data_IF_165376875232
#
_entry.id   IF_165376875232
#
_cell.length_a   1.000
_cell.length_b   1.000
_cell.length_c   1.000
_cell.angle_alpha   90.00
_cell.angle_beta   90.00
_cell.angle_gamma   90.00
#
_symmetry.space_group_name_H-M   'P 1'
#
loop_
_entity.id
_entity.type
_entity.pdbx_description
1 polymer ?
#
# COMPACT_ATOMS: atom_id res chain seq x y z
N UNK A 1 34.31 13.14 -1.77
CA UNK A 1 34.22 13.69 -0.30
C UNK A 1 34.04 12.33 0.06
N UNK A 2 35.51 12.77 1.58
CA UNK A 2 35.74 11.20 2.09
C UNK A 2 34.79 11.15 2.91
N UNK A 3 34.82 9.94 4.12
CA UNK A 3 33.65 9.63 4.85
C UNK A 3 34.51 10.45 6.19
N UNK A 4 35.63 10.66 6.11
CA UNK A 4 36.55 11.28 7.68
C UNK A 4 36.08 12.64 7.61
N UNK A 5 35.53 13.32 6.47
CA UNK A 5 35.50 14.92 6.32
C UNK A 5 34.50 14.91 7.36
N UNK A 6 33.36 14.11 7.99
CA UNK A 6 32.16 14.65 8.49
C UNK A 6 32.57 13.97 9.63
N UNK A 7 33.63 13.56 10.20
CA UNK A 7 33.61 12.94 11.64
C UNK A 7 33.85 14.22 12.55
N UNK A 8 34.41 15.22 12.00
CA UNK A 8 34.80 16.44 13.10
C UNK A 8 32.96 17.16 13.63
N UNK A 9 32.52 17.25 12.79
CA UNK A 9 31.01 17.89 12.58
C UNK A 9 29.80 16.58 14.10
N UNK A 10 30.43 15.30 13.54
CA UNK A 10 29.58 14.21 14.81
C UNK A 10 30.06 14.19 15.63
N UNK A 11 31.28 14.76 16.05
CA UNK A 11 32.11 14.82 17.01
C UNK A 11 31.59 15.91 17.76
N UNK A 12 31.40 17.37 16.94
CA UNK A 12 31.45 18.59 17.96
C UNK A 12 29.99 18.33 18.20
N UNK A 13 29.51 17.92 17.75
CA UNK A 13 27.82 17.73 17.82
C UNK A 13 27.04 16.65 19.34
N UNK A 14 27.96 15.48 19.51
CA UNK A 14 27.54 14.82 20.51
C UNK A 14 28.43 15.17 21.70
N UNK A 15 29.62 15.58 21.60
CA UNK A 15 30.60 16.84 22.82
C UNK A 15 30.04 18.08 23.01
N UNK A 16 29.26 18.66 22.41
CA UNK A 16 28.13 19.65 22.95
C UNK A 16 26.82 19.30 23.53
N UNK A 17 26.95 18.16 23.65
CA UNK A 17 25.57 17.29 24.39
C UNK A 17 26.36 16.80 25.33
N UNK A 18 27.56 16.61 25.72
CA UNK A 18 27.98 16.03 26.43
C UNK A 18 28.69 14.77 26.91
N UNK A 19 28.71 14.09 25.68
CA UNK A 19 29.59 13.00 25.26
C UNK A 19 30.97 12.99 25.61
N UNK A 20 31.58 12.06 26.02
CA UNK A 20 33.05 11.71 25.27
C UNK A 20 32.54 11.25 24.07
N UNK A 21 33.57 11.47 22.94
CA UNK A 21 33.53 11.05 21.86
C UNK A 21 35.18 10.00 20.83
N UNK A 22 34.81 9.01 20.48
CA UNK A 22 36.20 8.31 20.15
C UNK A 22 35.59 7.83 18.56
N UNK A 23 36.61 7.74 17.87
CA UNK A 23 36.53 7.14 16.23
C UNK A 23 37.60 5.73 16.44
N UNK A 24 36.96 5.22 15.42
CA UNK A 24 37.56 4.17 14.82
C UNK A 24 37.60 2.80 16.06
N UNK A 25 36.30 2.87 16.90
CA UNK A 25 36.06 2.19 18.30
C UNK A 25 35.49 0.60 17.76
N UNK A 26 36.30 -0.69 17.91
CA UNK A 26 35.98 -1.99 17.26
C UNK A 26 35.27 -1.87 15.80
N UNK A 27 35.55 -1.37 15.12
CA UNK A 27 34.83 -1.00 13.66
C UNK A 27 33.47 -0.31 13.92
N UNK A 28 33.24 0.37 15.04
CA UNK A 28 32.61 1.26 14.81
C UNK A 28 32.97 2.67 14.54
N UNK A 29 32.35 3.82 13.13
CA UNK A 29 33.20 4.86 12.98
C UNK A 29 33.58 5.86 13.84
N UNK A 30 32.44 6.08 14.82
CA UNK A 30 32.05 6.98 15.83
C UNK A 30 31.48 6.38 17.26
N UNK A 31 31.87 6.66 18.21
CA UNK A 31 30.95 6.19 19.99
C UNK A 31 31.26 7.54 20.37
N UNK A 32 29.91 7.60 20.80
CA UNK A 32 29.56 8.54 21.82
C UNK A 32 29.24 8.16 23.27
N UNK A 33 30.02 8.05 24.62
CA UNK A 33 30.07 7.29 25.70
C UNK A 33 29.36 8.75 26.72
N UNK A 34 28.56 8.72 27.25
CA UNK A 34 28.24 9.45 28.68
C UNK A 34 27.52 8.44 29.50
N UNK A 35 27.85 8.83 30.68
CA UNK A 35 28.38 7.87 31.96
C UNK A 35 27.80 6.18 31.17
N UNK A 36 26.59 5.32 31.72
CA UNK A 36 26.14 3.43 31.31
C UNK A 36 25.96 3.95 29.86
N UNK A 37 25.10 5.06 29.13
CA UNK A 37 24.82 5.23 27.85
C UNK A 37 25.90 5.17 26.75
N UNK A 38 25.52 4.09 25.98
CA UNK A 38 26.57 4.15 24.68
C UNK A 38 26.15 4.45 23.49
N UNK A 39 26.35 5.72 22.57
CA UNK A 39 25.74 5.46 21.25
C UNK A 39 26.86 5.01 20.15
N UNK A 40 26.57 3.95 19.22
CA UNK A 40 27.12 4.37 18.26
C UNK A 40 26.63 4.76 16.81
N UNK A 41 27.63 5.24 16.40
CA UNK A 41 27.41 6.17 14.92
C UNK A 41 28.30 5.71 13.58
N UNK A 42 27.61 5.10 12.76
CA UNK A 42 27.96 4.66 11.26
C UNK A 42 28.10 5.99 10.37
N UNK A 43 28.95 5.72 9.91
CA UNK A 43 29.55 7.16 8.63
C UNK A 43 29.34 6.74 7.27
N UNK A 44 28.75 7.11 6.27
CA UNK A 44 28.90 6.48 4.77
C UNK A 44 28.40 7.68 4.20
N UNK A 45 28.81 7.53 3.15
CA UNK A 45 29.20 8.58 2.08
C UNK A 45 27.30 8.46 1.60
N UNK A 46 26.41 7.71 1.69
CA UNK A 46 25.28 7.49 1.30
C UNK A 46 24.54 6.81 2.22
N UNK A 47 23.00 7.29 2.17
CA UNK A 47 22.12 6.26 2.71
C UNK A 47 21.81 4.50 2.20
N UNK A 48 22.91 3.71 2.51
CA UNK A 48 22.55 2.28 1.44
C UNK A 48 22.52 1.12 2.60
N UNK A 49 22.18 0.01 1.92
CA UNK A 49 21.44 -0.95 2.57
C UNK A 49 22.61 -1.36 3.63
N UNK A 50 23.86 -1.25 3.47
CA UNK A 50 24.98 -1.79 3.85
C UNK A 50 24.74 -0.77 5.08
N UNK A 51 25.00 0.29 5.28
CA UNK A 51 25.05 1.56 6.39
C UNK A 51 23.64 0.97 7.22
N UNK A 52 22.08 0.64 6.48
CA UNK A 52 21.34 0.09 7.38
C UNK A 52 21.44 -1.21 8.24
N UNK A 53 22.42 -1.93 7.32
CA UNK A 53 23.32 -3.26 8.18
C UNK A 53 24.23 -2.78 9.19
N UNK A 54 25.25 -2.62 9.25
CA UNK A 54 25.76 -1.86 9.84
C UNK A 54 25.41 -1.49 11.43
N UNK A 55 24.21 -0.34 10.96
CA UNK A 55 24.00 0.20 12.11
C UNK A 55 22.59 -0.73 13.14
N UNK A 56 21.93 -1.39 12.11
CA UNK A 56 21.07 -2.51 13.09
C UNK A 56 21.88 -3.66 13.46
N UNK A 57 23.15 -4.02 13.26
CA UNK A 57 24.19 -4.95 14.30
C UNK A 57 24.62 -4.21 15.59
N UNK A 58 25.03 -3.06 15.16
CA UNK A 58 25.89 -2.01 16.27
C UNK A 58 24.62 -1.40 17.14
N UNK A 59 22.98 -2.30 17.47
CA UNK A 59 22.08 -2.72 18.33
C UNK A 59 21.97 -3.54 19.18
N UNK A 60 23.37 -4.15 19.14
CA UNK A 60 23.71 -5.68 19.70
C UNK A 60 24.37 -5.19 20.94
N UNK A 61 24.95 -3.83 20.55
CA UNK A 61 26.33 -3.97 21.29
C UNK A 61 26.26 -1.94 21.81
N UNK A 62 25.53 -1.44 21.48
CA UNK A 62 24.87 0.33 21.50
C UNK A 62 23.85 0.45 21.68
N UNK A 63 23.43 0.93 23.34
CA UNK A 63 22.25 1.66 23.45
C UNK A 63 21.29 2.45 22.42
N UNK A 64 21.53 3.44 21.98
CA UNK A 64 21.48 3.72 20.76
C UNK A 64 22.29 3.91 19.40
N UNK A 65 21.62 4.00 18.68
CA UNK A 65 22.09 4.19 17.21
C UNK A 65 22.05 4.83 16.11
N UNK A 66 22.94 5.84 15.67
CA UNK A 66 22.77 6.57 14.50
C UNK A 66 23.48 6.53 13.48
N UNK A 67 23.05 6.84 11.97
CA UNK A 67 23.80 6.81 10.96
C UNK A 67 24.00 7.81 10.34
N UNK A 68 24.70 8.14 10.05
CA UNK A 68 25.37 10.37 9.24
C UNK A 68 25.96 10.08 8.46
N UNK A 69 25.21 10.43 7.12
CA UNK A 69 25.44 10.89 5.68
C UNK A 69 25.27 12.35 5.77
N UNK A 70 26.55 12.47 4.05
CA UNK A 70 26.31 13.88 4.11
C UNK A 70 24.70 14.48 3.52
N UNK A 71 24.72 15.82 3.81
CA UNK A 71 23.42 16.50 3.91
C UNK A 71 23.26 16.65 2.65
N UNK A 72 21.74 16.09 1.49
CA UNK A 72 21.54 16.05 0.00
C UNK A 72 21.54 17.98 -0.20
N UNK A 73 22.11 18.02 -1.16
CA UNK A 73 21.72 19.45 -1.75
C UNK A 73 20.16 20.45 -1.79
N UNK A 74 19.47 19.50 -1.79
CA UNK A 74 17.98 19.90 -1.70
C UNK A 74 17.09 18.28 -0.85
N UNK A 75 16.46 18.49 0.32
CA UNK A 75 15.67 17.57 0.99
C UNK A 75 14.49 17.89 0.43
N UNK A 76 14.20 17.09 -0.27
CA UNK A 76 12.55 16.28 -0.90
C UNK A 76 11.81 15.79 -0.12
N UNK A 77 10.57 16.38 0.53
CA UNK A 77 10.11 15.38 1.30
C UNK A 77 8.24 14.31 0.56
N UNK A 78 9.16 13.80 -0.41
CA UNK A 78 8.36 13.17 -1.37
C UNK A 78 7.85 11.55 -0.42
N UNK A 79 7.53 10.62 -1.06
CA UNK A 79 6.95 9.88 -0.73
C UNK A 79 7.85 8.79 -0.33
N UNK A 80 9.18 8.29 -1.33
CA UNK A 80 10.60 8.15 -0.92
C UNK A 80 11.26 8.20 0.67
N UNK A 81 11.29 9.10 0.43
CA UNK A 81 11.67 10.47 2.14
C UNK A 81 11.03 9.70 2.78
N UNK A 82 9.79 9.77 2.80
CA UNK A 82 8.75 9.19 4.17
C UNK A 82 9.03 8.03 4.33
N UNK A 83 8.81 6.98 3.30
CA UNK A 83 9.75 5.37 3.50
C UNK A 83 10.27 5.35 4.12
N UNK A 84 11.36 6.01 3.77
CA UNK A 84 12.78 5.72 4.35
C UNK A 84 12.65 6.64 5.76
N UNK A 85 12.08 7.57 6.42
CA UNK A 85 11.90 7.66 7.80
C UNK A 85 11.05 6.74 8.33
N UNK A 86 10.08 5.99 7.40
CA UNK A 86 9.05 4.77 8.75
C UNK A 86 10.41 3.68 8.60
N UNK A 87 11.38 3.31 7.56
CA UNK A 87 11.93 1.78 7.86
C UNK A 87 13.05 2.16 9.25
N UNK A 88 13.57 3.47 8.99
CA UNK A 88 14.32 3.83 9.95
C UNK A 88 14.34 4.01 11.29
N UNK A 89 13.05 4.44 11.69
CA UNK A 89 11.45 4.13 13.00
C UNK A 89 11.70 2.92 13.57
N UNK A 90 11.26 1.77 12.27
CA UNK A 90 10.96 0.38 12.19
C UNK A 90 12.48 -0.42 12.90
N UNK A 91 13.45 0.02 12.21
CA UNK A 91 14.86 -0.41 12.77
C UNK A 91 15.41 0.28 13.97
N UNK A 92 14.30 1.01 14.42
CA UNK A 92 14.90 2.31 15.63
C UNK A 92 16.37 2.78 15.56
N UNK A 93 16.60 3.18 14.32
CA UNK A 93 17.83 3.77 14.13
C UNK A 93 17.26 5.30 13.82
N UNK A 94 18.82 6.14 14.60
CA UNK A 94 18.75 7.45 14.53
C UNK A 94 19.12 7.90 12.79
N UNK A 95 19.41 9.02 12.87
CA UNK A 95 20.00 9.77 11.15
C UNK A 95 20.36 11.32 11.55
N UNK A 96 21.51 10.92 11.17
CA UNK A 96 22.33 12.54 11.21
C UNK A 96 22.55 13.01 9.90
N UNK A 97 21.98 14.27 9.26
CA UNK A 97 22.86 14.46 8.04
C UNK A 97 24.05 15.89 8.35
N UNK A 98 25.20 15.24 7.72
CA UNK A 98 26.26 15.90 7.99
C UNK A 98 26.64 17.68 6.74
N UNK A 99 26.67 18.49 7.33
CA UNK A 99 26.68 19.69 6.01
C UNK A 99 28.27 19.98 6.95
N UNK A 100 29.14 19.06 5.50
CA UNK A 100 30.41 19.14 6.15
C UNK A 100 31.14 20.44 5.53
N UNK A 101 30.46 21.49 4.64
CA UNK A 101 30.97 22.78 4.43
C UNK A 101 30.79 24.01 5.91
N UNK A 102 29.81 23.55 6.97
CA UNK A 102 29.67 24.11 7.74
C UNK A 102 30.16 23.25 8.83
N UNK A 103 30.19 22.05 8.89
CA UNK A 103 31.16 21.47 9.87
C UNK A 103 29.78 20.88 10.83
N UNK A 104 28.58 21.23 10.57
CA UNK A 104 27.31 21.01 11.36
C UNK A 104 26.40 19.63 10.74
N UNK A 105 26.29 18.75 12.11
CA UNK A 105 25.22 17.79 12.42
C UNK A 105 23.69 17.75 12.74
N UNK A 106 22.97 17.82 11.91
CA UNK A 106 21.52 17.55 11.68
C UNK A 106 20.62 16.40 12.25
N UNK A 107 20.36 16.53 13.47
CA UNK A 107 19.43 15.58 13.85
C UNK A 107 18.09 15.45 12.52
N UNK A 108 17.97 14.38 11.90
CA UNK A 108 16.76 14.09 11.27
C UNK A 108 15.89 13.48 11.83
N UNK A 109 15.95 12.54 12.83
CA UNK A 109 15.42 11.40 13.38
C UNK A 109 16.42 11.00 14.33
N UNK A 110 15.46 11.14 15.65
CA UNK A 110 16.36 10.19 17.01
C UNK A 110 16.23 8.72 16.75
N UNK A 111 16.69 7.60 17.57
CA UNK A 111 16.47 6.22 17.57
C UNK A 111 15.66 6.59 18.98
N UNK A 112 14.44 5.86 18.71
CA UNK A 112 13.09 5.56 19.88
C UNK A 112 12.75 4.45 18.90
N UNK A 113 12.48 3.81 20.43
CA UNK A 113 11.35 2.86 20.65
C UNK A 113 9.95 2.86 19.71
N UNK A 114 10.12 1.57 18.71
CA UNK A 114 8.58 1.77 17.94
C UNK A 114 7.41 1.13 17.97
N UNK A 115 6.70 1.62 18.26
CA UNK A 115 5.18 0.53 18.45
C UNK A 115 4.44 0.42 17.26
N UNK A 116 5.01 -0.69 17.05
CA UNK A 116 4.47 -1.54 15.47
C UNK A 116 2.75 -1.58 15.61
N UNK A 117 2.42 -1.62 17.16
CA UNK A 117 0.89 -2.54 16.91
C UNK A 117 0.06 -0.68 16.81
N UNK A 118 0.34 0.12 17.98
CA UNK A 118 -0.18 1.60 17.61
C UNK A 118 -0.02 2.04 15.74
N UNK A 119 0.84 1.84 14.98
CA UNK A 119 0.50 1.75 13.55
C UNK A 119 -0.29 0.64 13.06
N UNK A 120 -0.38 0.01 13.60
CA UNK A 120 -1.77 -1.60 12.77
C UNK A 120 -3.10 -0.90 13.52
N UNK A 121 -2.98 -0.25 14.55
CA UNK A 121 -4.81 0.23 15.02
C UNK A 121 -5.05 1.72 14.37
N UNK A 122 -4.21 2.17 13.87
CA UNK A 122 -3.70 3.46 13.00
C UNK A 122 -4.69 3.14 11.50
N UNK A 123 -4.06 1.89 10.87
CA UNK A 123 -4.52 1.49 9.69
C UNK A 123 -5.46 0.13 9.59
N UNK A 124 -6.14 0.20 10.78
CA UNK A 124 -7.41 -0.93 10.55
C UNK A 124 -8.50 -0.39 9.58
N UNK A 125 -8.70 0.81 9.42
CA UNK A 125 -9.92 1.36 8.21
C UNK A 125 -9.26 0.96 7.38
N UNK A 126 -8.03 1.35 6.65
CA UNK A 126 -7.63 0.83 5.38
C UNK A 126 -7.39 -0.92 4.98
N UNK A 127 -6.98 -1.29 6.48
CA UNK A 127 -7.28 -3.40 6.12
C UNK A 127 -8.31 -3.51 5.82
N UNK A 128 -9.41 -2.76 6.50
CA UNK A 128 -10.98 -3.27 6.51
C UNK A 128 -11.47 -2.61 5.13
N UNK A 129 -10.81 -2.11 4.53
CA UNK A 129 -11.41 -1.56 2.61
C UNK A 129 -10.33 -2.65 1.92
N UNK A 130 -9.57 -3.28 2.28
CA UNK A 130 -8.77 -4.26 1.47
C UNK A 130 -10.21 -5.72 1.92
N UNK A 131 -9.90 -5.56 2.60
CA UNK A 131 -10.81 -7.26 3.12
C UNK A 131 -11.91 -6.97 2.90
N UNK A 132 -12.56 -5.81 2.47
CA UNK A 132 -14.05 -5.35 1.97
C UNK A 132 -13.88 -5.35 -0.11
N UNK A 133 -12.53 -5.07 -0.77
CA UNK A 133 -12.35 -5.61 -2.21
C UNK A 133 -12.00 -6.67 -1.91
N UNK A 134 -11.06 -7.32 -1.39
CA UNK A 134 -10.93 -9.17 -1.57
C UNK A 134 -12.39 -9.91 -1.68
N UNK A 135 -13.46 -9.17 -0.62
CA UNK A 135 -14.44 -9.97 -0.50
C UNK A 135 -15.60 -9.52 -1.97
N UNK A 136 -15.46 -9.02 -2.33
CA UNK A 136 -16.13 -8.43 -3.35
C UNK A 136 -16.04 -8.74 -4.63
N UNK A 137 -14.62 -9.43 -4.69
CA UNK A 137 -14.46 -10.47 -5.98
C UNK A 137 -14.96 -12.06 -6.39
N UNK A 138 -15.75 -12.25 -7.34
CA UNK A 138 -15.87 -13.53 -7.83
C UNK A 138 -14.82 -14.29 -8.30
N UNK A 139 -14.11 -13.01 -9.20
CA UNK A 139 -12.79 -13.83 -10.39
C UNK A 139 -11.38 -13.13 -10.02
N UNK A 140 -10.57 -14.04 -10.28
CA UNK A 140 -9.21 -13.46 -9.94
C UNK A 140 -8.73 -12.90 -11.25
N UNK A 141 -9.49 -11.84 -11.71
CA UNK A 141 -8.99 -11.21 -13.30
C UNK A 141 -7.65 -10.41 -12.54
N UNK A 142 -6.48 -10.26 -11.75
CA UNK A 142 -5.62 -9.31 -11.95
C UNK A 142 -4.45 -10.23 -11.58
N UNK A 143 -3.83 -10.90 -12.60
CA UNK A 143 -2.43 -11.25 -12.61
C UNK A 143 -1.49 -9.88 -12.56
N UNK A 144 -0.66 -10.09 -11.23
CA UNK A 144 -0.23 -8.88 -10.60
C UNK A 144 0.93 -8.80 -11.76
N UNK A 145 1.01 -7.35 -11.93
CA UNK A 145 2.48 -6.11 -13.07
C UNK A 145 1.66 -6.06 -14.16
N UNK A 146 0.49 -6.19 -14.69
CA UNK A 146 -0.05 -5.34 -15.99
C UNK A 146 -0.20 -3.61 -16.16
N UNK A 147 0.84 -3.27 -15.95
CA UNK A 147 0.40 -1.75 -16.05
C UNK A 147 -0.55 -1.05 -17.04
N UNK A 148 -1.18 -1.84 -17.88
CA UNK A 148 -1.63 -1.20 -19.08
C UNK A 148 -3.09 -2.44 -19.20
N UNK A 149 -3.55 -3.04 -18.44
CA UNK A 149 -4.48 -3.66 -18.46
C UNK A 149 -5.81 -3.14 -17.63
N UNK A 150 -6.96 -2.62 -18.48
CA UNK A 150 -8.05 -1.96 -17.42
C UNK A 150 -8.43 -3.04 -16.28
N UNK A 151 -8.43 -2.27 -15.21
CA UNK A 151 -8.61 -3.19 -13.99
C UNK A 151 -10.43 -3.66 -13.90
N UNK A 152 -10.17 -5.29 -13.77
CA UNK A 152 -11.68 -5.51 -13.34
C UNK A 152 -11.88 -5.30 -11.52
N UNK A 153 -12.52 -3.44 -11.79
CA UNK A 153 -13.45 -3.64 -10.02
C UNK A 153 -14.58 -4.06 -10.07
N UNK A 154 -14.72 -4.54 -8.27
CA UNK A 154 -15.96 -4.77 -7.98
C UNK A 154 -17.42 -4.19 -8.94
N UNK A 155 -17.15 -2.84 -9.17
CA UNK A 155 -18.57 -1.92 -9.58
C UNK A 155 -18.55 -2.57 -11.48
N UNK A 156 -17.48 -2.79 -11.47
CA UNK A 156 -17.27 -3.23 -13.18
C UNK A 156 -17.06 -4.71 -13.51
N UNK A 157 -16.60 -5.63 -12.54
CA UNK A 157 -17.28 -7.10 -12.59
C UNK A 157 -19.10 -7.42 -12.26
N UNK A 158 -19.87 -6.41 -11.25
CA UNK A 158 -21.14 -6.14 -11.39
C UNK A 158 -21.68 -5.84 -12.18
N UNK A 159 -21.83 -4.90 -13.40
CA UNK A 159 -21.91 -3.83 -14.19
C UNK A 159 -21.71 -4.93 -15.42
N UNK A 160 -20.90 -5.79 -15.70
CA UNK A 160 -20.86 -6.99 -16.99
C UNK A 160 -21.74 -7.98 -16.07
N UNK A 161 -21.92 -8.71 -15.03
CA UNK A 161 -22.67 -10.01 -14.78
C UNK A 161 -23.90 -8.69 -14.99
N UNK A 162 -24.50 -8.17 -14.58
CA UNK A 162 -25.86 -7.28 -14.66
C UNK A 162 -25.78 -7.50 -16.51
N UNK A 163 -25.03 -6.94 -17.39
CA UNK A 163 -25.11 -6.91 -18.63
C UNK A 163 -25.69 -8.72 -19.07
N UNK A 164 -24.64 -9.62 -19.08
CA UNK A 164 -24.91 -10.82 -18.97
C UNK A 164 -26.50 -11.58 -18.57
N UNK A 165 -26.35 -11.15 -17.59
CA UNK A 165 -28.35 -11.06 -16.61
C UNK A 165 -29.02 -10.42 -17.58
N UNK A 166 -29.13 -9.09 -18.52
CA UNK A 166 -29.95 -8.42 -19.36
C UNK A 166 -29.92 -9.49 -20.51
N UNK A 167 -28.71 -9.90 -20.94
CA UNK A 167 -29.15 -10.88 -21.99
C UNK A 167 -29.87 -11.96 -22.29
N UNK A 168 -30.12 -12.46 -21.25
CA UNK A 168 -30.87 -13.82 -20.91
C UNK A 168 -32.83 -13.49 -20.86
N UNK A 169 -32.84 -12.82 -19.61
CA UNK A 169 -33.96 -11.95 -19.05
C UNK A 169 -34.06 -10.35 -19.97
N UNK A 170 -33.63 -10.17 -20.50
CA UNK A 170 -34.12 -8.89 -21.32
C UNK A 170 -34.58 -7.39 -20.59
N UNK A 171 -35.07 -7.50 -19.48
CA UNK A 171 -35.38 -6.11 -18.98
C UNK A 171 -35.25 -6.86 -17.01
N UNK A 172 -34.54 -5.86 -16.68
CA UNK A 172 -34.49 -5.77 -14.97
C UNK A 172 -34.65 -4.90 -14.38
N UNK A 173 -34.70 -4.97 -13.15
CA UNK A 173 -35.35 -4.44 -12.06
C UNK A 173 -33.92 -4.04 -10.96
N UNK A 174 -34.14 -3.75 -9.93
CA UNK A 174 -33.07 -3.32 -8.65
C UNK A 174 -33.30 -4.52 -7.78
N UNK A 175 -34.52 -5.16 -7.92
CA UNK A 175 -34.62 -5.93 -7.31
C UNK A 175 -34.73 -7.42 -7.90
N UNK A 176 -34.27 -7.29 -8.89
CA UNK A 176 -34.00 -8.65 -9.56
C UNK A 176 -32.01 -8.62 -9.27
N UNK A 177 -31.62 -7.79 -9.23
CA UNK A 177 -30.01 -7.46 -9.31
C UNK A 177 -30.14 -7.96 -7.81
N UNK A 178 -30.78 -7.51 -7.00
CA UNK A 178 -30.95 -8.02 -5.48
C UNK A 178 -30.53 -9.71 -5.33
N UNK A 179 -31.70 -10.38 -5.99
CA UNK A 179 -31.83 -11.68 -6.42
C UNK A 179 -30.19 -12.57 -6.73
N UNK A 180 -29.68 -12.03 -7.73
CA UNK A 180 -28.63 -12.14 -7.93
C UNK A 180 -27.47 -11.85 -6.98
N UNK A 181 -27.41 -11.26 -5.94
CA UNK A 181 -26.37 -10.73 -4.80
C UNK A 181 -25.76 -9.50 -5.73
N UNK A 182 -26.47 -9.02 -6.46
CA UNK A 182 -26.00 -7.95 -7.04
C UNK A 182 -26.16 -6.31 -6.76
N UNK A 183 -25.44 -5.45 -6.63
CA UNK A 183 -25.63 -4.13 -6.28
C UNK A 183 -27.08 -3.34 -7.12
N UNK A 184 -28.47 -3.27 -6.44
CA UNK A 184 -29.56 -2.84 -6.31
C UNK A 184 -29.33 -1.05 -6.97
N UNK A 185 -28.07 -0.21 -7.04
CA UNK A 185 -27.66 1.00 -7.30
C UNK A 185 -26.99 0.94 -8.45
N UNK A 186 -26.75 0.23 -9.06
CA UNK A 186 -26.03 -0.12 -9.98
C UNK A 186 -26.64 0.57 -11.56
N UNK A 187 -27.90 -0.11 -11.91
CA UNK A 187 -28.83 0.31 -13.00
C UNK A 187 -29.30 1.83 -12.99
N UNK A 188 -28.84 2.58 -11.52
CA UNK A 188 -29.29 4.36 -11.25
C UNK A 188 -28.24 5.00 -11.31
N UNK A 189 -26.71 4.61 -10.70
CA UNK A 189 -25.52 5.10 -10.99
C UNK A 189 -24.96 5.32 -12.61
N UNK A 190 -25.03 4.14 -13.46
CA UNK A 190 -24.67 3.50 -14.46
C UNK A 190 -23.98 4.76 -15.13
N UNK A 191 -22.53 4.42 -14.27
CA UNK A 191 -21.06 5.00 -14.49
C UNK A 191 -20.67 4.67 -16.05
N UNK A 192 -21.00 3.87 -16.88
CA UNK A 192 -20.39 3.36 -18.03
C UNK A 192 -21.73 3.53 -19.02
N UNK A 193 -22.94 4.05 -18.55
CA UNK A 193 -24.16 4.14 -19.76
C UNK A 193 -24.49 3.19 -20.20
N UNK A 194 -24.07 2.12 -19.86
CA UNK A 194 -24.91 0.60 -20.65
C UNK A 194 -26.51 0.40 -20.28
N UNK A 195 -27.16 0.87 -19.66
CA UNK A 195 -28.07 0.65 -19.09
C UNK A 195 -29.09 1.64 -19.55
N UNK A 196 -30.16 1.41 -19.75
CA UNK A 196 -31.21 2.20 -20.20
C UNK A 196 -32.83 2.18 -19.79
N UNK A 197 -33.42 3.11 -18.91
CA UNK A 197 -34.33 2.98 -18.43
C UNK A 197 -35.39 2.64 -19.27
N UNK A 198 -36.27 2.03 -18.95
CA UNK A 198 -37.36 1.27 -20.49
C UNK A 198 -38.96 2.06 -19.42
N UNK A 199 -38.84 1.40 -17.99
CA UNK A 199 -40.28 2.05 -17.49
C UNK A 199 -39.64 2.38 -16.21
N UNK A 200 -40.73 2.79 -15.09
CA UNK A 200 -40.68 3.19 -13.72
C UNK A 200 -40.12 1.55 -12.79
N UNK A 201 -38.76 1.94 -12.90
CA UNK A 201 -38.15 0.79 -12.27
C UNK A 201 -37.50 -0.49 -12.96
N UNK A 202 -37.57 -0.69 -13.92
CA UNK A 202 -37.28 -1.36 -15.27
C UNK A 202 -36.26 -0.66 -16.06
N UNK A 203 -35.23 -1.65 -16.25
CA UNK A 203 -34.03 -1.37 -17.23
C UNK A 203 -33.51 -2.12 -18.39
N UNK A 204 -33.35 -1.59 -19.18
CA UNK A 204 -32.52 -3.00 -20.28
C UNK A 204 -31.42 -2.71 -20.40
N UNK A 205 -30.60 -3.03 -21.52
CA UNK A 205 -29.48 -2.82 -22.05
C UNK A 205 -29.73 -1.77 -22.92
N UNK A 206 -28.57 -0.79 -23.06
CA UNK A 206 -28.59 0.29 -24.12
C UNK A 206 -28.23 0.11 -25.42
N UNK A 207 -28.54 -0.02 -26.71
CA UNK A 207 -28.47 -0.34 -27.98
C UNK A 207 -27.03 -0.19 -28.67
N UNK A 208 -26.28 0.93 -27.94
CA UNK A 208 -25.29 1.60 -28.54
C UNK A 208 -24.23 1.19 -27.69
N UNK A 209 -24.59 0.04 -26.58
CA UNK A 209 -23.61 -0.54 -25.68
C UNK A 209 -21.99 -0.46 -26.20
N UNK A 210 -20.87 0.06 -26.20
CA UNK A 210 -19.33 -0.28 -25.86
C UNK A 210 -18.94 -0.98 -24.79
N UNK A 211 -18.45 -2.07 -24.99
CA UNK A 211 -17.74 -3.02 -23.75
C UNK A 211 -16.25 -2.97 -24.34
N UNK A 212 -15.46 -2.57 -23.48
CA UNK A 212 -14.10 -3.11 -24.13
C UNK A 212 -14.08 -4.83 -24.25
N UNK A 213 -13.12 -5.33 -25.78
CA UNK A 213 -13.16 -6.63 -25.83
C UNK A 213 -12.44 -7.36 -25.01
N UNK A 214 -11.36 -7.06 -23.94
CA UNK A 214 -10.86 -7.93 -22.81
C UNK A 214 -11.79 -7.68 -21.72
N UNK A 215 -13.10 -7.49 -21.96
CA UNK A 215 -14.03 -7.90 -20.92
C UNK A 215 -14.89 -8.23 -21.38
N UNK A 216 -15.69 -8.69 -22.93
CA UNK A 216 -16.36 -9.95 -23.17
C UNK A 216 -16.18 -10.83 -23.04
N UNK A 217 -15.47 -11.58 -22.64
CA UNK A 217 -14.95 -12.90 -21.97
C UNK A 217 -15.74 -13.29 -20.56
N UNK A 218 -15.94 -12.26 -20.00
CA UNK A 218 -16.28 -12.65 -18.77
C UNK A 218 -18.15 -12.68 -18.43
N UNK A 219 -18.47 -11.99 -19.76
CA UNK A 219 -19.97 -12.10 -19.70
C UNK A 219 -20.34 -13.04 -20.20
N UNK A 220 -19.88 -13.48 -21.38
CA UNK A 220 -19.77 -15.58 -21.55
C UNK A 220 -19.55 -16.01 -19.96
N UNK A 221 -19.01 -15.83 -19.60
CA UNK A 221 -18.63 -16.78 -18.30
C UNK A 221 -20.25 -16.41 -17.28
N UNK A 222 -20.44 -15.15 -17.18
CA UNK A 222 -21.13 -14.89 -16.14
C UNK A 222 -22.65 -16.13 -16.84
N UNK A 223 -23.07 -15.40 -17.99
CA UNK A 223 -24.14 -15.60 -18.67
C UNK A 223 -24.50 -17.32 -18.42
N UNK A 224 -23.42 -18.12 -18.68
CA UNK A 224 -22.95 -19.79 -18.50
C UNK A 224 -23.41 -19.49 -17.34
N UNK A 225 -23.34 -18.86 -16.03
CA UNK A 225 -23.30 -19.34 -14.45
C UNK A 225 -25.07 -18.93 -14.19
N UNK A 226 -25.18 -17.77 -14.64
CA UNK A 226 -27.12 -17.41 -14.85
C UNK A 226 -28.00 -18.27 -15.40
N UNK A 227 -27.20 -19.04 -16.86
CA UNK A 227 -28.50 -19.87 -17.30
C UNK A 227 -28.28 -21.38 -16.56
N UNK A 228 -27.46 -21.87 -15.62
CA UNK A 228 -27.08 -22.82 -15.00
C UNK A 228 -28.41 -22.74 -13.69
N UNK A 229 -28.31 -21.29 -12.51
CA UNK A 229 -29.00 -21.13 -11.77
C UNK A 229 -30.46 -21.30 -12.06
N UNK A 230 -30.72 -20.48 -13.24
CA UNK A 230 -32.05 -20.42 -13.78
C UNK A 230 -32.55 -21.65 -13.88
N UNK A 231 -31.77 -22.88 -14.62
CA UNK A 231 -32.32 -23.96 -15.06
C UNK A 231 -32.50 -25.00 -13.64
N UNK A 232 -31.67 -24.94 -12.91
CA UNK A 232 -32.01 -25.46 -11.76
C UNK A 232 -33.09 -24.89 -10.50
N UNK A 233 -33.10 -23.48 -10.46
CA UNK A 233 -34.40 -23.22 -9.85
C UNK A 233 -36.33 -23.50 -10.80
N UNK A 234 -35.99 -23.44 -12.42
CA UNK A 234 -37.14 -24.33 -13.02
C UNK A 234 -37.26 -25.77 -12.29
N UNK A 235 -36.07 -26.99 -12.29
CA UNK A 235 -35.89 -28.11 -11.62
C UNK A 235 -36.86 -28.42 -10.59
N UNK A 236 -36.41 -27.19 -9.57
CA UNK A 236 -37.15 -27.28 -7.99
C UNK A 236 -38.43 -26.98 -8.10
N UNK A 237 -38.52 -25.69 -8.87
CA UNK A 237 -40.27 -25.52 -9.04
C UNK A 237 -41.06 -26.14 -9.36
N UNK A 238 -40.65 -27.01 -10.69
CA UNK A 238 -41.52 -28.54 -11.11
C UNK A 238 -41.54 -29.81 -10.03
N UNK A 239 -40.60 -29.86 -9.69
CA UNK A 239 -40.39 -30.36 -8.19
C UNK A 239 -41.16 -30.63 -7.00
N UNK A 240 -41.25 -29.46 -6.85
CA UNK A 240 -42.67 -28.96 -5.77
C UNK A 240 -43.92 -28.79 -6.02
N UNK A 241 -44.46 -29.22 -7.53
CA UNK A 241 -45.09 -28.79 -7.83
C UNK A 241 -46.30 -30.16 -8.11
N UNK A 242 -45.65 -31.31 -7.86
CA UNK A 242 -45.49 -32.86 -7.65
C UNK A 242 -46.26 -33.19 -6.28
#
# INVERSE_FOLDING_TARGET
>A
MLEIEMYPAVKEYFEELGFLVRGEVRDIDVVAQKEELLIGIEMKNNLSISLLTQGALRQKTCDLVYLAVPKPKRIVKNKTFKNLIYLLKRLELGLLYIDITKTEAIEVIEPTFYDLNMGKRQKLKEKNKILKEIKGRSVDGNQGGSHRKKLLTAYREDSLRTVALMEIMTILSPKDLTKFNLNKSLLQNNYYDWFMRVERGKYALNENIEIDREFVPYIEIFKKEYEQILLLEIEVDEKMRI
#
